data_IF_929199419114
#
_entry.id   IF_929199419114
#
_cell.length_a   1.000
_cell.length_b   1.000
_cell.length_c   1.000
_cell.angle_alpha   90.00
_cell.angle_beta   90.00
_cell.angle_gamma   90.00
#
_symmetry.space_group_name_H-M   'P 1'
#
loop_
_entity.id
_entity.type
_entity.pdbx_description
1 polymer ?
#
# COMPACT_ATOMS: atom_id res chain seq x y z
N UNK A 1 -0.36 1.54 8.13
CA UNK A 1 1.00 3.10 8.13
C UNK A 1 2.22 2.24 7.80
N UNK A 2 2.97 2.47 6.66
CA UNK A 2 4.07 2.23 6.34
C UNK A 2 5.43 2.74 6.89
N UNK A 3 5.29 4.02 7.15
CA UNK A 3 6.29 5.00 7.59
C UNK A 3 6.12 5.03 9.31
N UNK A 4 5.07 4.21 10.00
CA UNK A 4 5.39 3.80 11.20
C UNK A 4 6.12 2.45 11.45
N UNK A 5 6.66 2.25 10.47
CA UNK A 5 7.33 0.67 10.83
C UNK A 5 6.10 -0.49 10.50
N UNK A 6 5.48 -0.28 9.68
CA UNK A 6 4.39 -0.98 8.89
C UNK A 6 3.15 -1.47 9.59
N UNK A 7 2.89 -0.59 10.64
CA UNK A 7 1.22 -0.84 11.17
C UNK A 7 0.15 -0.86 10.33
N UNK A 8 -0.14 -1.92 10.86
CA UNK A 8 -1.52 -2.36 10.81
C UNK A 8 -2.80 -1.48 11.81
N UNK A 9 -3.72 -1.06 11.08
CA UNK A 9 -4.57 -0.60 11.28
C UNK A 9 -5.58 -1.90 12.23
N UNK A 10 -6.13 -1.90 13.08
CA UNK A 10 -7.24 -2.53 13.04
C UNK A 10 -8.40 -2.41 12.76
N UNK A 11 -9.39 -3.42 12.18
CA UNK A 11 -10.88 -3.52 11.34
C UNK A 11 -11.97 -3.24 12.30
N UNK A 12 -11.98 -2.80 13.74
CA UNK A 12 -12.84 -2.10 14.84
C UNK A 12 -12.10 -0.49 14.46
N UNK A 13 -11.22 0.04 14.48
CA UNK A 13 -10.65 1.11 13.83
C UNK A 13 -11.51 1.80 13.03
N UNK A 14 -11.38 1.16 11.93
CA UNK A 14 -11.16 1.44 9.97
C UNK A 14 -12.96 1.40 10.23
N UNK A 15 -14.03 0.21 10.77
CA UNK A 15 -15.14 0.42 10.60
C UNK A 15 -15.81 1.55 11.70
N UNK A 16 -15.40 2.11 12.97
CA UNK A 16 -15.18 3.18 13.62
C UNK A 16 -15.09 4.59 12.72
N UNK A 17 -14.12 4.59 12.02
CA UNK A 17 -13.94 5.65 11.33
C UNK A 17 -14.70 6.11 9.93
N UNK A 18 -15.03 4.56 9.21
CA UNK A 18 -16.19 4.43 8.14
C UNK A 18 -17.44 5.29 9.15
N UNK A 19 -18.11 4.73 10.28
CA UNK A 19 -19.51 5.07 11.31
C UNK A 19 -18.98 6.51 11.35
N UNK A 20 -18.00 7.17 11.85
CA UNK A 20 -17.76 8.64 12.44
C UNK A 20 -18.04 9.47 10.49
N UNK A 21 -17.32 8.68 9.83
CA UNK A 21 -17.31 9.73 8.64
C UNK A 21 -19.05 9.97 8.01
N UNK A 22 -19.86 8.65 8.20
CA UNK A 22 -20.69 8.46 7.40
C UNK A 22 -21.93 9.43 8.41
N UNK A 23 -21.62 9.29 9.82
CA UNK A 23 -22.81 10.24 10.94
C UNK A 23 -22.17 12.01 10.06
N UNK A 24 -21.38 12.28 10.14
CA UNK A 24 -21.34 13.89 9.31
C UNK A 24 -21.23 14.38 8.59
N UNK A 25 -21.28 12.81 7.39
CA UNK A 25 -20.99 13.47 5.88
C UNK A 25 -19.76 13.68 5.39
N UNK A 26 -18.77 12.92 6.04
CA UNK A 26 -17.31 13.60 5.76
C UNK A 26 -16.93 12.45 4.32
N UNK A 27 -15.76 12.30 3.88
CA UNK A 27 -15.13 11.70 2.51
C UNK A 27 -14.13 10.70 3.92
N UNK A 28 -13.81 9.66 3.78
CA UNK A 28 -13.23 8.83 4.11
C UNK A 28 -12.14 8.16 3.10
N UNK A 29 -10.84 8.77 3.11
CA UNK A 29 -9.85 8.81 2.47
C UNK A 29 -8.75 7.69 2.55
N UNK A 30 -8.46 6.05 2.24
CA UNK A 30 -7.61 5.23 2.26
C UNK A 30 -6.58 5.71 1.07
N UNK A 31 -5.22 6.26 1.40
CA UNK A 31 -4.26 6.57 1.24
C UNK A 31 -3.45 5.29 0.87
N UNK A 32 -3.52 4.39 -0.19
CA UNK A 32 -2.53 2.88 -0.71
C UNK A 32 -1.11 3.32 -1.27
N UNK A 33 -0.92 5.02 -1.12
CA UNK A 33 0.60 4.65 -2.11
C UNK A 33 1.45 3.74 -1.75
N UNK A 34 1.65 3.31 -0.49
CA UNK A 34 2.55 2.64 0.03
C UNK A 34 1.88 0.52 0.05
N UNK A 35 1.07 0.97 0.45
CA UNK A 35 0.45 -0.76 1.02
C UNK A 35 -0.37 -0.83 -0.18
N UNK A 36 -0.45 -0.57 -1.80
CA UNK A 36 -1.47 -0.68 -2.89
C UNK A 36 -0.76 -1.62 -3.85
N UNK A 37 -1.90 -1.78 -5.01
CA UNK A 37 -0.99 -2.47 -6.24
C UNK A 37 -0.20 -3.43 -5.74
N UNK A 38 -0.92 -4.72 -4.73
CA UNK A 38 -0.56 -5.61 -4.89
C UNK A 38 0.36 -6.31 -3.83
N UNK A 39 0.90 -4.82 -2.86
CA UNK A 39 1.94 -5.07 -1.94
C UNK A 39 1.46 -5.88 -1.11
N UNK A 40 0.69 -5.63 -0.04
CA UNK A 40 0.06 -6.49 0.69
C UNK A 40 -1.20 -7.73 1.07
N UNK A 41 -0.85 -8.28 -0.91
CA UNK A 41 -1.60 -9.50 -1.16
C UNK A 41 -3.23 -9.05 -1.78
N UNK A 42 -3.64 -7.81 -1.56
CA UNK A 42 -4.53 -7.32 -2.01
C UNK A 42 -4.49 -6.42 -2.90
N UNK A 43 -5.21 -5.75 -4.23
CA UNK A 43 -4.99 -4.82 -5.04
C UNK A 43 -5.05 -3.64 -4.57
N UNK A 44 -6.15 -3.25 -3.33
CA UNK A 44 -5.77 -2.37 -2.31
C UNK A 44 -5.77 -2.80 -1.25
N UNK A 45 -5.31 -2.01 0.15
CA UNK A 45 -5.48 -2.86 1.46
C UNK A 45 -6.52 -2.37 2.32
N UNK A 46 -7.44 -1.88 1.38
CA UNK A 46 -9.04 -1.76 1.85
C UNK A 46 -9.58 -3.01 2.15
N UNK A 47 -9.22 -3.83 0.83
CA UNK A 47 -10.41 -4.58 0.48
C UNK A 47 -9.80 -6.26 1.61
N UNK A 48 -9.01 -5.80 2.78
CA UNK A 48 -8.26 -6.87 3.45
C UNK A 48 -9.04 -6.79 4.91
N UNK A 49 -10.20 -5.54 4.89
CA UNK A 49 -10.70 -4.74 6.15
C UNK A 49 -11.76 -4.65 6.18
N UNK A 50 -12.88 -4.89 5.06
CA UNK A 50 -13.95 -5.27 4.24
C UNK A 50 -14.73 -3.78 4.84
N UNK A 51 -13.94 -2.52 4.21
CA UNK A 51 -14.32 -1.42 4.78
C UNK A 51 -14.92 -0.32 3.58
N UNK A 52 -15.57 -0.09 2.75
CA UNK A 52 -15.32 0.83 1.40
C UNK A 52 -15.22 2.27 1.47
N UNK A 53 -13.91 2.98 1.27
CA UNK A 53 -13.72 4.64 1.28
C UNK A 53 -14.33 5.29 0.26
N UNK A 54 -14.65 6.50 0.31
CA UNK A 54 -14.85 6.97 -0.56
C UNK A 54 -13.82 7.38 -1.43
N UNK A 55 -12.78 7.46 -1.30
CA UNK A 55 -11.51 8.05 -2.06
C UNK A 55 -10.27 6.98 -2.31
N UNK A 56 -9.74 6.22 -3.01
CA UNK A 56 -8.27 5.74 -2.84
C UNK A 56 -7.73 6.25 -3.02
N UNK A 57 -6.82 6.76 -2.94
CA UNK A 57 -4.82 7.08 -3.49
C UNK A 57 -3.75 6.16 -3.87
N UNK A 58 -3.12 5.89 -5.12
CA UNK A 58 -2.49 4.82 -5.43
C UNK A 58 -1.23 5.66 -6.42
N UNK A 59 -0.43 5.39 -6.03
CA UNK A 59 1.07 5.72 -6.84
C UNK A 59 2.12 4.27 -6.80
N UNK A 60 3.61 5.22 -7.15
CA UNK A 60 4.60 4.24 -6.37
C UNK A 60 4.54 3.38 -7.24
N UNK A 61 4.20 1.78 -6.81
CA UNK A 61 4.04 0.40 -7.85
C UNK A 61 3.30 0.57 -9.50
N UNK A 62 2.38 1.44 -9.24
CA UNK A 62 1.19 1.67 -10.17
C UNK A 62 1.64 1.45 -11.52
N UNK A 63 2.93 2.31 -12.50
CA UNK A 63 3.61 2.23 -13.38
C UNK A 63 4.86 1.64 -13.35
N UNK A 64 5.22 1.04 -12.69
CA UNK A 64 6.43 0.42 -12.17
C UNK A 64 8.15 0.71 -12.42
N UNK A 65 7.92 2.11 -12.05
CA UNK A 65 8.88 3.24 -12.10
C UNK A 65 8.80 4.61 -12.76
N UNK A 66 7.85 4.53 -13.44
CA UNK A 66 6.95 5.98 -14.42
C UNK A 66 6.16 6.78 -13.36
N UNK A 67 6.51 7.77 -13.31
CA UNK A 67 5.64 8.65 -12.73
C UNK A 67 4.46 8.99 -12.72
N UNK A 68 3.52 8.22 -11.89
CA UNK A 68 1.97 8.54 -12.26
C UNK A 68 1.27 8.44 -10.87
N UNK A 69 0.02 9.15 -10.54
CA UNK A 69 -0.92 9.18 -9.04
C UNK A 69 -2.31 8.53 -9.91
N UNK A 70 -2.75 7.94 -9.25
CA UNK A 70 -4.59 7.96 -9.85
C UNK A 70 -5.25 7.73 -8.12
N UNK A 71 -6.76 8.26 -8.12
CA UNK A 71 -7.45 8.51 -7.58
C UNK A 71 -8.85 7.49 -7.98
N UNK A 72 -9.35 6.65 -7.37
CA UNK A 72 -10.40 6.01 -7.73
C UNK A 72 -11.05 6.48 -6.84
N UNK A 73 -12.22 7.23 -6.78
CA UNK A 73 -13.21 7.91 -5.82
C UNK A 73 -14.90 6.91 -6.30
N UNK A 74 -15.79 6.98 -5.16
CA UNK A 74 -17.15 6.59 -4.93
C UNK A 74 -17.70 7.54 -5.85
N UNK A 75 -18.89 6.89 -6.49
CA UNK A 75 -20.12 7.85 -7.05
C UNK A 75 -20.68 8.57 -6.38
N UNK A 76 -20.55 8.86 -5.01
CA UNK A 76 -21.14 9.92 -3.88
C UNK A 76 -20.08 11.00 -4.55
N UNK A 77 -18.61 11.17 -4.98
CA UNK A 77 -17.97 11.66 -5.26
C UNK A 77 -17.68 12.52 -6.50
N UNK A 78 -17.65 11.27 -7.31
CA UNK A 78 -17.92 11.75 -8.54
C UNK A 78 -19.15 12.26 -8.98
N UNK A 79 -20.01 11.96 -8.60
CA UNK A 79 -21.34 12.95 -9.04
C UNK A 79 -21.09 15.14 -8.32
N UNK A 80 -20.08 14.85 -8.06
CA UNK A 80 -19.77 16.65 -7.02
C UNK A 80 -18.66 17.10 -8.21
N UNK A 81 -18.31 16.50 -8.72
CA UNK A 81 -16.99 17.10 -9.89
C UNK A 81 -17.73 17.24 -10.97
N UNK A 82 -17.53 18.82 -11.63
CA UNK A 82 -17.87 19.31 -12.64
C UNK A 82 -16.78 19.57 -13.55
N UNK A 83 -16.73 19.63 -15.30
CA UNK A 83 -16.06 19.91 -16.14
C UNK A 83 -15.16 21.17 -15.65
N UNK A 84 -13.83 21.05 -15.64
CA UNK A 84 -12.59 22.16 -15.38
C UNK A 84 -12.12 21.97 -13.84
N UNK A 85 -12.82 21.16 -12.85
CA UNK A 85 -12.36 21.28 -11.27
C UNK A 85 -11.50 20.48 -11.40
N UNK A 86 -11.02 19.57 -11.93
CA UNK A 86 -9.42 18.48 -12.15
C UNK A 86 -8.72 19.18 -13.23
N UNK A 87 -7.44 19.16 -12.91
CA UNK A 87 -6.69 19.38 -14.52
C UNK A 87 -5.52 19.24 -14.34
N UNK A 88 -4.20 18.94 -15.04
CA UNK A 88 -2.29 18.49 -14.16
C UNK A 88 -2.50 18.22 -15.82
N UNK A 89 -1.36 19.43 -16.00
CA UNK A 89 -0.45 19.63 -17.64
C UNK A 89 0.21 17.90 -17.61
N UNK A 90 0.80 17.17 -16.81
CA UNK A 90 1.36 16.15 -16.80
C UNK A 90 0.41 14.50 -16.65
N UNK A 91 -0.16 14.80 -16.00
CA UNK A 91 -1.66 14.15 -15.44
C UNK A 91 -2.15 13.27 -16.55
N UNK A 92 -2.62 12.05 -16.33
CA UNK A 92 -2.67 10.70 -17.48
C UNK A 92 -2.14 10.54 -18.80
N UNK A 93 -0.84 11.14 -18.72
CA UNK A 93 0.26 11.02 -19.89
C UNK A 93 0.43 9.98 -20.63
N UNK A 94 0.36 9.56 -21.87
CA UNK A 94 -0.12 8.27 -22.84
C UNK A 94 1.42 7.15 -22.37
N UNK A 95 2.44 7.59 -22.33
CA UNK A 95 3.54 6.57 -21.60
C UNK A 95 3.38 5.92 -20.37
N UNK A 96 3.17 6.90 -18.89
CA UNK A 96 3.14 6.69 -17.57
C UNK A 96 1.62 5.41 -17.71
N UNK A 97 0.55 5.87 -18.27
CA UNK A 97 -0.81 4.91 -18.56
C UNK A 97 -0.74 3.91 -19.24
N UNK A 98 0.01 3.95 -20.30
CA UNK A 98 0.65 2.42 -20.87
C UNK A 98 1.50 0.99 -20.01
N UNK A 99 2.87 2.01 -19.41
CA UNK A 99 3.11 1.26 -18.43
C UNK A 99 2.27 0.72 -17.14
N UNK A 100 1.22 1.45 -16.54
CA UNK A 100 0.69 1.20 -15.80
C UNK A 100 -0.41 0.09 -16.12
N UNK A 101 -0.74 -0.31 -17.54
CA UNK A 101 -1.68 -0.91 -18.26
C UNK A 101 -0.88 -2.48 -17.72
N UNK A 102 0.07 -2.24 -18.85
CA UNK A 102 1.57 -3.50 -18.49
C UNK A 102 1.46 -3.58 -16.90
N UNK A 103 1.89 -3.01 -16.24
CA UNK A 103 1.94 -3.57 -14.51
C UNK A 103 0.82 -3.81 -13.96
N UNK A 104 -0.28 -3.65 -14.43
CA UNK A 104 -1.89 -4.58 -13.90
C UNK A 104 -1.77 -5.92 -14.93
N UNK A 105 -1.53 -5.79 -16.00
CA UNK A 105 -1.52 -7.29 -16.53
C UNK A 105 -0.78 -8.02 -16.12
N UNK A 106 0.69 -7.64 -15.75
CA UNK A 106 1.25 -8.97 -15.18
C UNK A 106 1.55 -9.20 -13.55
N UNK A 107 0.66 -8.02 -12.93
CA UNK A 107 0.66 -8.56 -11.87
C UNK A 107 -1.09 -9.36 -11.48
N UNK A 108 -1.82 -9.38 -12.27
CA UNK A 108 -2.97 -10.34 -12.83
C UNK A 108 -2.96 -11.64 -13.25
N UNK A 109 -1.71 -11.50 -14.56
CA UNK A 109 -1.47 -12.86 -15.26
C UNK A 109 -0.54 -13.98 -14.17
N UNK A 110 0.60 -13.00 -13.74
CA UNK A 110 1.79 -13.78 -12.96
C UNK A 110 1.35 -13.67 -11.31
N UNK A 111 -0.18 -13.60 -11.09
CA UNK A 111 -0.94 -13.80 -9.24
C UNK A 111 0.16 -13.34 -8.56
N UNK A 112 0.72 -11.85 -8.66
CA UNK A 112 1.84 -11.33 -8.18
C UNK A 112 1.26 -11.01 -6.49
N UNK A 113 0.01 -10.57 -6.63
CA UNK A 113 -0.81 -10.38 -5.01
C UNK A 113 -0.95 -11.83 -4.05
N UNK A 114 -1.25 -13.49 -4.86
CA UNK A 114 -0.99 -14.38 -3.98
C UNK A 114 0.78 -14.64 -3.52
N UNK A 115 1.05 -14.65 -4.65
CA UNK A 115 3.30 -14.49 -4.40
C UNK A 115 3.04 -14.00 -2.88
N UNK A 116 2.16 -12.41 -3.00
CA UNK A 116 3.00 -11.40 -2.01
C UNK A 116 2.64 -11.74 -0.48
N UNK A 117 1.57 -12.52 -0.50
CA UNK A 117 0.72 -13.09 0.83
C UNK A 117 1.30 -14.17 1.15
N UNK A 118 2.17 -14.97 0.18
CA UNK A 118 2.88 -16.36 0.56
C UNK A 118 4.22 -15.89 1.04
N UNK A 119 4.94 -15.28 0.35
CA UNK A 119 6.16 -14.83 0.44
C UNK A 119 6.36 -14.58 1.85
N UNK A 120 5.41 -13.29 1.85
CA UNK A 120 5.60 -12.12 3.08
C UNK A 120 5.01 -13.37 4.45
N UNK A 121 4.11 -14.10 4.39
CA UNK A 121 4.12 -15.17 5.55
C UNK A 121 5.52 -15.99 5.51
N UNK A 122 5.96 -16.52 4.76
CA UNK A 122 7.40 -17.15 4.37
C UNK A 122 8.16 -16.24 5.72
N UNK A 123 8.43 -14.98 4.72
CA UNK A 123 9.41 -13.82 5.35
C UNK A 123 9.55 -13.90 6.70
N UNK A 124 8.12 -13.73 7.36
CA UNK A 124 7.13 -13.40 9.15
C UNK A 124 7.74 -14.59 9.50
N UNK A 125 7.32 -15.67 9.14
CA UNK A 125 7.59 -17.16 9.91
C UNK A 125 9.60 -17.16 10.20
N UNK A 126 10.45 -16.91 9.36
CA UNK A 126 12.16 -17.49 9.01
C UNK A 126 12.11 -15.84 9.66
N UNK A 127 11.87 -14.88 10.16
CA UNK A 127 12.54 -13.99 10.71
C UNK A 127 12.49 -14.11 12.02
N UNK A 128 11.27 -14.80 12.29
CA UNK A 128 10.76 -15.40 13.97
C UNK A 128 11.67 -15.86 14.57
N UNK A 129 12.07 -16.90 13.53
CA UNK A 129 13.21 -18.49 13.79
C UNK A 129 14.32 -17.81 13.86
N UNK A 130 14.99 -16.68 13.10
CA UNK A 130 15.95 -15.86 12.60
C UNK A 130 16.16 -15.13 14.54
N UNK A 131 15.01 -14.74 15.21
CA UNK A 131 15.40 -14.10 16.40
C UNK A 131 14.95 -12.83 16.22
N UNK A 132 14.40 -12.13 15.44
CA UNK A 132 13.49 -11.08 15.66
C UNK A 132 12.18 -11.13 16.14
N UNK A 133 12.67 -9.78 17.10
CA UNK A 133 11.18 -9.87 17.69
C UNK A 133 9.90 -9.69 17.63
N UNK A 134 9.35 -8.71 16.66
CA UNK A 134 8.33 -9.07 16.21
C UNK A 134 8.24 -8.80 14.76
N UNK A 135 7.25 -9.14 14.36
CA UNK A 135 7.47 -8.99 12.95
C UNK A 135 5.94 -8.00 12.47
N UNK A 136 5.51 -6.69 11.84
CA UNK A 136 4.51 -6.09 11.59
C UNK A 136 4.20 -6.09 10.40
N UNK A 137 2.84 -5.69 10.04
CA UNK A 137 2.40 -5.60 8.59
C UNK A 137 2.09 -7.08 7.79
N UNK A 138 1.66 -6.75 6.56
CA UNK A 138 1.12 -7.81 5.84
C UNK A 138 1.81 -8.05 4.11
N UNK A 139 1.71 -9.14 3.50
CA UNK A 139 1.87 -9.36 2.29
C UNK A 139 3.98 -9.15 2.16
N UNK A 140 3.91 -8.23 1.89
CA UNK A 140 5.59 -7.71 1.45
C UNK A 140 5.71 -6.10 1.79
N UNK A 141 4.83 -5.92 2.35
CA UNK A 141 5.41 -4.99 3.31
C UNK A 141 5.24 -5.17 4.93
N UNK A 142 6.17 -5.46 5.22
CA UNK A 142 6.78 -5.80 6.52
C UNK A 142 7.94 -4.71 7.07
N UNK A 143 7.11 -4.96 8.66
CA UNK A 143 8.29 -4.22 9.75
C UNK A 143 8.34 -5.01 10.48
N UNK A 144 10.42 -5.12 10.72
CA UNK A 144 11.33 -6.05 11.89
C UNK A 144 11.58 -5.12 12.56
N UNK A 145 10.97 -5.73 14.28
CA UNK A 145 11.93 -5.38 15.43
C UNK A 145 12.76 -6.05 15.89
N UNK A 146 13.63 -5.35 15.87
CA UNK A 146 15.11 -5.75 16.10
C UNK A 146 15.57 -5.57 17.62
N UNK A 147 16.42 -6.26 18.45
CA UNK A 147 17.00 -5.49 19.16
C UNK A 147 17.96 -5.18 19.69
N UNK A 148 18.26 -4.34 18.28
CA UNK A 148 19.45 -3.33 17.90
C UNK A 148 18.99 -2.44 17.33
N UNK A 149 19.83 -1.02 17.62
CA UNK A 149 19.15 0.19 16.57
C UNK A 149 19.50 -0.24 15.08
N UNK A 150 18.02 0.24 14.83
CA UNK A 150 17.90 -0.05 13.33
C UNK A 150 18.88 0.63 12.47
N UNK A 151 19.57 1.86 12.53
CA UNK A 151 20.61 2.31 12.08
C UNK A 151 22.10 0.98 11.63
N UNK A 152 22.34 0.34 12.45
CA UNK A 152 22.89 -0.24 12.62
C UNK A 152 22.79 -2.20 11.74
N UNK A 153 21.49 -2.29 12.36
CA UNK A 153 21.27 -3.39 11.72
C UNK A 153 20.92 -3.66 9.60
N UNK A 154 20.47 -1.93 10.08
CA UNK A 154 20.42 -1.89 8.00
C UNK A 154 21.73 -1.30 7.31
N UNK A 155 22.66 -0.98 8.11
CA UNK A 155 24.31 -0.74 7.84
C UNK A 155 25.10 -2.31 7.28
N UNK A 156 24.80 -3.38 8.41
CA UNK A 156 24.86 -4.72 8.42
C UNK A 156 24.09 -5.21 7.42
N UNK A 157 22.66 -5.35 7.08
CA UNK A 157 21.92 -5.60 5.86
C UNK A 157 23.04 -5.01 4.36
N UNK A 158 22.96 -3.92 4.41
CA UNK A 158 23.58 -2.66 3.34
C UNK A 158 24.87 -4.01 2.88
N UNK A 159 25.96 -4.05 3.72
CA UNK A 159 27.38 -4.98 3.67
C UNK A 159 26.57 -6.00 2.95
N UNK A 160 25.71 -6.36 3.09
CA UNK A 160 24.97 -8.22 2.41
C UNK A 160 24.44 -7.69 1.26
N UNK A 161 24.34 -6.52 0.58
CA UNK A 161 23.92 -6.35 -0.20
C UNK A 161 22.18 -6.61 -0.25
N UNK A 162 21.05 -6.39 0.86
CA UNK A 162 20.30 -6.34 1.19
C UNK A 162 19.89 -4.13 1.66
N UNK A 163 18.88 -4.06 0.74
CA UNK A 163 18.18 -2.60 1.23
C UNK A 163 17.14 -2.67 1.86
N UNK A 164 17.08 -2.26 3.19
CA UNK A 164 15.94 -2.67 3.95
C UNK A 164 16.12 -0.52 4.57
N UNK A 165 14.54 0.33 4.50
CA UNK A 165 14.24 1.01 5.09
C UNK A 165 14.51 0.81 7.22
N UNK A 166 14.32 1.89 7.35
CA UNK A 166 14.13 2.47 9.02
C UNK A 166 12.81 3.29 9.29
N UNK A 167 12.82 2.79 10.37
CA UNK A 167 11.53 3.75 11.03
C UNK A 167 11.59 3.95 12.16
#
# INVERSE_FOLDING_TARGET
QGMAGARDCSPEFLAAARRAADRVGAVLIFDVVQCGVGRVGTFTAAESFGVTPDLVTMAKGLASGLPIGAVICSDRVSATIAQGDLGSTFGGGPVPCAAALATLDVIQRERLMDNAGEVGTYLRREAIKAGVASVQGKGLLLGLRVPRPAAEVQQALFSRRILAGTA
#
